data_IF_844380279532
#
_entry.id   IF_844380279532
#
_cell.length_a   1.000
_cell.length_b   1.000
_cell.length_c   1.000
_cell.angle_alpha   90.00
_cell.angle_beta   90.00
_cell.angle_gamma   90.00
#
_symmetry.space_group_name_H-M   'P 1'
#
loop_
_entity.id
_entity.type
_entity.pdbx_description
1 polymer ?
#
# COMPACT_ATOMS: atom_id res chain seq x y z
N UNK A 1 10.11 15.92 2.51
CA UNK A 1 9.70 14.41 1.83
C UNK A 1 10.85 13.55 1.96
N UNK A 2 11.84 14.14 1.75
CA UNK A 2 12.94 12.71 2.41
C UNK A 2 13.13 12.35 3.62
N UNK A 3 12.05 12.77 4.13
CA UNK A 3 11.85 12.54 5.88
C UNK A 3 10.84 11.88 6.37
N UNK A 4 10.72 10.84 5.58
CA UNK A 4 9.61 9.89 6.43
C UNK A 4 9.84 8.46 6.15
N UNK A 5 10.77 8.77 6.92
CA UNK A 5 11.13 7.22 7.52
C UNK A 5 12.55 6.82 8.50
N UNK A 6 12.02 6.25 9.78
CA UNK A 6 11.29 5.14 9.86
C UNK A 6 9.91 5.42 10.57
N UNK A 7 9.64 6.93 11.14
CA UNK A 7 8.52 7.30 12.14
C UNK A 7 7.38 7.14 11.77
N UNK A 8 7.03 7.27 10.61
CA UNK A 8 5.53 7.64 10.41
C UNK A 8 4.80 6.17 9.93
N UNK A 9 5.81 4.90 9.50
CA UNK A 9 5.26 3.92 8.68
C UNK A 9 4.45 2.61 9.66
N UNK A 10 5.21 2.72 11.40
CA UNK A 10 5.48 2.10 12.53
C UNK A 10 4.58 2.45 13.52
N UNK A 11 4.31 1.68 14.31
CA UNK A 11 3.65 2.05 15.44
C UNK A 11 4.04 0.62 16.34
N UNK A 12 4.81 1.12 17.28
CA UNK A 12 5.23 0.38 18.20
C UNK A 12 4.45 0.22 19.60
N UNK A 13 3.51 -1.01 19.67
CA UNK A 13 3.16 -1.70 20.38
C UNK A 13 3.78 -2.29 21.34
N UNK A 14 4.49 -2.57 21.65
CA UNK A 14 5.11 -3.57 22.51
C UNK A 14 5.22 -2.87 24.08
N UNK A 15 4.97 -1.73 24.82
CA UNK A 15 4.61 -1.62 25.51
C UNK A 15 3.12 -1.94 26.03
N UNK A 16 1.91 -2.68 25.11
CA UNK A 16 0.59 -2.86 25.36
C UNK A 16 1.33 -4.57 25.47
N UNK A 17 2.47 -5.40 25.22
CA UNK A 17 2.47 -6.87 25.76
C UNK A 17 2.02 -7.14 26.85
N UNK A 18 1.88 -8.85 26.75
CA UNK A 18 2.01 -9.67 28.11
C UNK A 18 3.37 -9.87 29.07
N UNK A 19 3.44 -10.16 29.97
CA UNK A 19 4.27 -10.72 31.09
C UNK A 19 5.47 -11.62 29.64
N UNK A 20 4.71 -12.36 28.96
CA UNK A 20 5.70 -13.65 28.29
C UNK A 20 6.07 -12.57 27.08
N UNK A 21 5.73 -11.43 26.24
CA UNK A 21 6.34 -10.32 25.79
C UNK A 21 5.40 -10.76 24.35
N UNK A 22 4.15 -11.31 24.70
CA UNK A 22 3.14 -11.60 23.73
C UNK A 22 2.05 -10.28 23.30
N UNK A 23 1.56 -9.84 22.20
CA UNK A 23 0.52 -8.35 22.34
C UNK A 23 -0.49 -9.28 23.01
N UNK A 24 -0.92 -8.56 23.78
CA UNK A 24 -2.18 -8.54 25.01
C UNK A 24 -3.68 -8.79 23.95
N UNK A 25 -4.22 -9.51 24.15
CA UNK A 25 -5.46 -10.06 24.04
C UNK A 25 -6.45 -9.33 24.24
N UNK A 26 -6.55 -8.31 25.19
CA UNK A 26 -7.26 -7.74 26.18
C UNK A 26 -7.09 -6.21 26.83
N UNK A 27 -5.79 -5.49 26.42
CA UNK A 27 -5.30 -4.81 26.79
C UNK A 27 -5.90 -3.52 25.59
N UNK A 28 -6.41 -2.52 26.45
CA UNK A 28 -7.15 -1.55 25.60
C UNK A 28 -5.88 0.06 25.31
N UNK A 29 -6.22 -0.24 23.90
CA UNK A 29 -5.44 1.45 23.77
C UNK A 29 -6.21 2.35 22.94
N UNK A 30 -5.75 3.34 22.47
CA UNK A 30 -6.06 4.39 21.33
C UNK A 30 -5.45 5.29 20.84
N UNK A 31 -5.46 4.96 19.23
CA UNK A 31 -4.41 5.90 18.63
C UNK A 31 -5.07 7.76 18.65
N UNK A 32 -4.42 8.51 18.84
CA UNK A 32 -4.41 9.83 18.95
C UNK A 32 -4.38 10.96 17.65
N UNK A 33 -5.20 11.19 17.14
CA UNK A 33 -4.95 11.65 15.36
C UNK A 33 -5.10 13.18 15.55
N UNK A 34 -4.08 14.13 15.72
CA UNK A 34 -4.20 15.59 15.01
C UNK A 34 -4.22 15.79 14.29
N UNK A 35 -5.32 16.29 13.35
CA UNK A 35 -5.89 16.59 11.90
C UNK A 35 -5.50 17.94 12.13
N UNK A 36 -4.91 18.70 11.18
CA UNK A 36 -4.75 19.82 10.82
C UNK A 36 -5.14 20.54 9.14
N UNK A 37 -6.67 21.12 9.05
CA UNK A 37 -7.17 21.15 7.32
C UNK A 37 -6.69 22.74 7.36
N UNK A 38 -5.54 22.66 6.35
CA UNK A 38 -5.32 24.46 6.12
C UNK A 38 -6.79 25.01 5.86
N UNK A 39 -6.64 26.44 5.49
CA UNK A 39 -7.69 27.62 4.96
C UNK A 39 -7.61 27.05 3.30
N UNK A 40 -8.84 26.79 3.08
CA UNK A 40 -9.49 26.58 1.50
C UNK A 40 -9.57 24.70 1.55
N UNK A 41 -8.87 23.60 2.37
CA UNK A 41 -8.94 22.75 2.45
C UNK A 41 -10.25 21.74 3.23
N UNK A 42 -11.38 21.62 2.51
CA UNK A 42 -12.06 20.46 3.08
C UNK A 42 -11.91 18.55 2.97
N UNK A 43 -11.73 18.07 4.32
CA UNK A 43 -11.65 16.81 4.30
C UNK A 43 -12.36 16.12 4.62
N UNK A 44 -12.34 14.35 4.64
CA UNK A 44 -13.27 13.41 5.64
C UNK A 44 -12.13 12.51 5.97
N UNK A 45 -12.28 12.63 7.06
CA UNK A 45 -11.13 11.38 8.02
C UNK A 45 -11.90 10.48 8.69
N UNK A 46 -11.37 9.71 7.83
CA UNK A 46 -11.86 7.99 7.70
C UNK A 46 -10.52 7.14 7.54
N UNK A 47 -9.49 7.02 8.99
CA UNK A 47 -8.82 5.88 9.02
C UNK A 47 -9.62 5.06 9.23
N UNK A 48 -8.83 3.64 8.19
CA UNK A 48 -9.35 2.57 7.72
C UNK A 48 -8.32 1.51 8.65
N UNK A 49 -8.83 0.46 9.88
CA UNK A 49 -8.29 -0.26 10.19
C UNK A 49 -8.30 -1.89 9.47
N UNK A 50 -6.97 -2.71 9.55
CA UNK A 50 -7.21 -3.70 9.38
C UNK A 50 -6.57 -4.39 10.79
N UNK A 51 -7.31 -5.88 10.77
CA UNK A 51 -7.18 -6.82 11.69
C UNK A 51 -7.06 -8.14 11.66
N UNK A 52 -6.15 -9.16 12.14
CA UNK A 52 -6.09 -9.97 12.12
C UNK A 52 -7.13 -11.04 12.48
N UNK A 53 -8.07 -11.77 12.41
CA UNK A 53 -9.11 -12.28 12.81
C UNK A 53 -8.34 -13.60 13.96
N UNK A 54 -9.12 -14.10 15.02
CA UNK A 54 -8.35 -14.53 16.12
C UNK A 54 -7.64 -15.73 15.54
N UNK A 55 -6.90 -16.33 16.13
CA UNK A 55 -5.73 -16.96 15.48
C UNK A 55 -6.34 -18.37 15.78
N UNK A 56 -7.16 -18.42 16.61
CA UNK A 56 -7.75 -19.59 16.91
C UNK A 56 -9.49 -19.96 16.27
N UNK A 57 -9.77 -19.15 16.27
CA UNK A 57 -11.12 -19.03 15.06
C UNK A 57 -10.95 -19.68 14.04
N UNK A 58 -11.91 -21.30 14.27
CA UNK A 58 -12.14 -22.20 13.03
C UNK A 58 -13.38 -21.82 12.94
N UNK A 59 -13.69 -21.53 11.47
CA UNK A 59 -14.97 -21.90 10.94
C UNK A 59 -15.37 -23.30 11.69
N UNK A 60 -16.78 -23.33 11.62
CA UNK A 60 -17.76 -24.68 12.09
C UNK A 60 -17.22 -25.59 10.74
N UNK A 61 -16.65 -27.09 11.18
CA UNK A 61 -16.78 -28.40 10.71
C UNK A 61 -17.83 -28.25 9.44
N UNK A 62 -18.82 -27.76 9.84
CA UNK A 62 -19.64 -28.07 8.51
C UNK A 62 -19.92 -27.54 7.32
N UNK A 63 -19.12 -26.26 7.16
CA UNK A 63 -18.55 -24.96 6.67
C UNK A 63 -16.97 -25.77 5.91
N UNK A 64 -16.67 -26.38 6.13
CA UNK A 64 -15.22 -27.14 5.54
C UNK A 64 -15.37 -28.19 5.28
N UNK A 65 -16.18 -28.87 5.30
CA UNK A 65 -16.20 -30.94 4.82
C UNK A 65 -16.95 -30.57 3.32
N UNK A 66 -17.34 -29.78 2.97
CA UNK A 66 -18.33 -29.76 1.13
C UNK A 66 -19.36 -30.48 2.00
N UNK A 67 -20.07 -30.67 3.00
CA UNK A 67 -20.87 -31.40 3.31
C UNK A 67 -22.63 -30.51 3.20
N UNK A 68 -22.15 -29.28 3.18
CA UNK A 68 -23.26 -28.01 3.25
C UNK A 68 -23.36 -27.78 1.70
N UNK A 69 -22.91 -28.05 0.50
CA UNK A 69 -23.42 -28.13 -0.76
C UNK A 69 -23.93 -29.40 -1.14
N UNK A 70 -24.95 -29.62 -1.13
CA UNK A 70 -25.78 -30.58 -2.10
C UNK A 70 -25.34 -29.89 -3.51
N UNK A 71 -25.52 -31.21 -4.34
CA UNK A 71 -24.51 -30.54 -5.38
C UNK A 71 -25.87 -29.96 -6.27
N UNK A 72 -25.91 -28.86 -6.77
CA UNK A 72 -26.45 -28.19 -7.97
C UNK A 72 -25.93 -28.90 -8.87
N UNK A 73 -26.12 -29.90 -9.25
CA UNK A 73 -26.72 -30.94 -10.97
C UNK A 73 -26.06 -29.56 -11.52
N UNK A 74 -24.87 -29.49 -12.54
CA UNK A 74 -24.71 -28.56 -13.38
C UNK A 74 -23.52 -28.88 -14.06
N UNK A 75 -23.05 -30.18 -14.91
CA UNK A 75 -21.75 -30.43 -15.28
C UNK A 75 -20.88 -29.57 -15.07
N UNK A 76 -19.71 -29.96 -14.75
CA UNK A 76 -18.32 -29.08 -15.16
C UNK A 76 -17.47 -29.73 -13.63
N UNK A 77 -17.03 -30.80 -13.58
CA UNK A 77 -15.74 -30.77 -12.31
C UNK A 77 -14.67 -30.11 -12.66
N UNK A 78 -14.53 -29.13 -11.66
CA UNK A 78 -13.31 -28.56 -11.40
C UNK A 78 -13.08 -28.94 -9.76
N UNK A 79 -12.51 -30.06 -9.28
CA UNK A 79 -12.26 -30.40 -8.44
C UNK A 79 -10.92 -28.93 -8.50
N UNK A 80 -11.29 -28.38 -6.93
CA UNK A 80 -10.30 -27.22 -6.55
C UNK A 80 -9.17 -28.38 -5.55
N UNK A 81 -8.08 -28.64 -6.91
CA UNK A 81 -6.95 -29.53 -6.14
C UNK A 81 -6.55 -28.48 -4.92
N UNK A 82 -6.45 -28.14 -3.97
CA UNK A 82 -5.78 -27.85 -2.88
C UNK A 82 -4.82 -28.54 -2.45
N UNK A 83 -3.45 -28.52 -2.75
CA UNK A 83 -2.39 -29.32 -2.10
C UNK A 83 -2.90 -29.07 -0.34
N UNK A 84 -3.01 -30.60 0.01
CA UNK A 84 -3.94 -30.59 1.71
C UNK A 84 -5.11 -29.98 1.90
N UNK A 85 -6.39 -31.05 2.46
CA UNK A 85 -7.17 -30.78 2.72
C UNK A 85 -7.37 -29.64 3.96
N UNK A 86 -6.79 -28.76 3.80
CA UNK A 86 -7.03 -27.31 4.89
C UNK A 86 -8.38 -26.76 4.64
N UNK A 87 -9.12 -26.47 5.04
CA UNK A 87 -9.98 -25.63 5.40
C UNK A 87 -9.19 -24.30 4.52
N UNK A 88 -10.24 -23.52 3.98
CA UNK A 88 -9.63 -21.94 3.71
C UNK A 88 -9.35 -21.18 4.96
N UNK A 89 -8.28 -20.59 4.67
CA UNK A 89 -7.85 -19.50 6.05
C UNK A 89 -8.92 -18.79 5.85
N UNK A 90 -9.69 -18.21 7.45
CA UNK A 90 -10.95 -17.25 7.77
C UNK A 90 -10.11 -15.78 7.06
N UNK A 91 -11.48 -14.95 6.49
CA UNK A 91 -10.79 -13.86 6.28
C UNK A 91 -10.61 -13.08 7.67
N UNK A 92 -9.67 -12.38 7.39
CA UNK A 92 -9.48 -11.12 8.36
C UNK A 92 -10.18 -10.11 7.95
N UNK A 93 -10.29 -9.13 9.04
CA UNK A 93 -11.04 -8.21 8.85
C UNK A 93 -10.62 -7.18 8.56
N UNK A 94 -11.55 -6.27 8.20
CA UNK A 94 -10.90 -4.29 7.92
C UNK A 94 -11.93 -3.73 7.93
N UNK A 95 -12.39 -2.49 8.72
CA UNK A 95 -13.28 -1.37 8.78
C UNK A 95 -12.51 -0.08 9.07
N UNK A 96 -13.72 0.87 8.49
CA UNK A 96 -13.55 2.42 9.11
C UNK A 96 -14.28 2.69 10.69
N UNK A 97 -13.00 3.11 11.05
CA UNK A 97 -12.61 3.37 12.32
C UNK A 97 -13.84 4.54 12.85
N UNK A 98 -13.67 5.73 11.74
CA UNK A 98 -14.80 6.83 12.04
C UNK A 98 -15.12 7.29 10.63
N UNK A 99 -16.04 8.24 10.64
CA UNK A 99 -16.26 8.86 8.98
C UNK A 99 -16.72 10.78 9.86
N UNK A 100 -15.63 11.31 9.90
CA UNK A 100 -15.90 12.96 9.95
C UNK A 100 -15.57 13.86 9.26
N UNK A 101 -16.38 14.79 8.69
CA UNK A 101 -16.08 15.99 8.06
C UNK A 101 -15.34 16.91 8.67
N UNK A 102 -14.33 17.39 8.21
CA UNK A 102 -13.32 18.28 9.00
C UNK A 102 -13.31 19.47 7.90
N UNK A 103 -13.94 20.74 8.85
CA UNK A 103 -13.76 22.15 8.50
C UNK A 103 -12.37 22.33 7.90
N UNK A 104 -12.79 23.45 7.38
CA UNK A 104 -11.50 24.48 6.58
C UNK A 104 -10.61 25.10 8.10
N UNK A 105 -9.29 24.98 8.04
CA UNK A 105 -8.67 25.62 8.77
C UNK A 105 -9.06 25.66 10.08
N UNK A 106 -9.11 24.27 10.69
CA UNK A 106 -9.67 23.83 11.81
C UNK A 106 -8.18 22.84 11.81
N UNK A 107 -8.31 22.67 13.44
CA UNK A 107 -7.33 21.63 13.91
C UNK A 107 -8.48 20.52 14.44
N UNK A 108 -8.69 19.51 14.48
CA UNK A 108 -9.30 18.04 15.58
C UNK A 108 -8.67 17.40 15.58
N UNK A 109 -8.81 17.15 16.91
CA UNK A 109 -8.50 15.87 18.15
C UNK A 109 -9.18 14.76 17.80
N UNK A 110 -8.98 13.85 17.53
CA UNK A 110 -9.65 12.16 17.54
C UNK A 110 -8.85 11.12 18.26
N UNK A 111 -9.81 10.96 19.08
CA UNK A 111 -8.81 10.09 20.21
C UNK A 111 -10.26 8.40 19.88
N UNK A 112 -9.42 7.19 19.37
CA UNK A 112 -9.72 6.32 18.55
C UNK A 112 -9.53 5.25 19.30
N UNK A 113 -10.53 4.06 20.20
CA UNK A 113 -10.43 3.43 20.76
C UNK A 113 -9.81 2.43 19.65
N UNK A 114 -8.86 1.30 20.00
CA UNK A 114 -8.82 0.09 19.51
C UNK A 114 -9.04 -1.05 19.99
N UNK A 115 -8.92 -2.01 18.91
CA UNK A 115 -9.31 -3.61 18.96
C UNK A 115 -7.71 -3.77 20.06
N UNK A 116 -7.53 -4.77 20.93
CA UNK A 116 -6.49 -5.66 21.65
C UNK A 116 -5.63 -5.28 20.44
N UNK A 117 -3.93 -5.29 20.85
CA UNK A 117 -2.91 -5.30 20.23
C UNK A 117 -2.89 -6.62 19.24
N UNK A 118 -2.72 -7.41 20.29
CA UNK A 118 -3.12 -9.43 19.32
C UNK A 118 -3.75 -8.86 17.74
N UNK A 119 -4.82 -8.47 17.68
CA UNK A 119 -5.42 -8.15 16.24
C UNK A 119 -5.01 -7.47 15.84
N UNK A 120 -4.17 -5.94 16.17
CA UNK A 120 -4.01 -5.09 15.06
C UNK A 120 -2.94 -5.90 13.99
N UNK A 121 -3.03 -5.20 12.62
CA UNK A 121 -2.14 -5.53 11.68
C UNK A 121 -1.72 -3.99 11.51
N UNK A 122 -2.66 -2.96 10.95
CA UNK A 122 -2.04 -1.87 10.27
C UNK A 122 -3.18 -0.87 10.77
N UNK A 123 -2.80 0.23 9.95
CA UNK A 123 -4.39 1.66 9.92
C UNK A 123 -4.03 1.98 8.69
N UNK A 124 -5.01 2.07 7.60
CA UNK A 124 -4.53 2.90 6.41
C UNK A 124 -5.29 5.07 6.95
N UNK A 125 -4.53 5.81 6.46
CA UNK A 125 -4.85 6.65 6.38
C UNK A 125 -4.98 7.22 4.85
N UNK A 126 -6.47 8.03 4.45
CA UNK A 126 -6.35 8.20 3.21
C UNK A 126 -6.02 9.56 3.03
N UNK A 127 -5.03 10.47 2.12
CA UNK A 127 -5.24 11.94 2.02
C UNK A 127 -5.74 11.75 -0.03
N UNK A 128 -6.52 12.53 0.01
CA UNK A 128 -7.31 12.48 -1.36
C UNK A 128 -6.82 13.67 -2.42
N UNK A 129 -5.69 13.75 -3.17
CA UNK A 129 -5.59 14.69 -4.21
C UNK A 129 -5.38 14.15 -5.74
N UNK A 130 -5.59 12.79 -5.80
CA UNK A 130 -5.38 11.98 -7.10
C UNK A 130 -5.14 10.74 -7.06
N UNK A 131 -6.20 10.19 -7.87
CA UNK A 131 -6.69 8.32 -8.00
C UNK A 131 -5.53 8.34 -8.44
N UNK A 132 -4.21 6.56 -8.16
CA UNK A 132 -4.41 6.21 -6.70
C UNK A 132 -4.29 7.33 -5.45
N UNK A 133 -5.26 7.23 -4.56
CA UNK A 133 -4.79 7.99 -3.83
C UNK A 133 -3.57 7.48 -3.03
N UNK A 134 -2.58 8.34 -2.66
CA UNK A 134 -1.93 8.41 -1.15
C UNK A 134 -1.91 7.75 -0.01
N UNK A 135 -2.51 6.55 0.22
CA UNK A 135 -2.76 5.98 1.33
C UNK A 135 -1.73 5.98 2.36
N UNK A 136 -1.46 6.67 2.95
CA UNK A 136 -0.60 6.17 4.23
C UNK A 136 -0.85 5.13 5.07
N UNK A 137 0.09 3.92 5.52
CA UNK A 137 0.11 3.36 6.35
C UNK A 137 0.78 3.17 7.86
N UNK A 138 0.37 2.65 8.39
CA UNK A 138 1.25 2.32 9.65
C UNK A 138 0.76 1.01 10.12
N UNK A 139 1.53 0.15 10.02
CA UNK A 139 1.65 -1.26 10.52
C UNK A 139 1.94 -1.46 11.88
N UNK A 140 1.75 -2.85 12.42
CA UNK A 140 2.68 -3.36 13.71
C UNK A 140 4.18 -3.40 13.37
N UNK A 141 4.51 -2.51 14.44
CA UNK A 141 5.84 -1.99 14.44
C UNK A 141 6.66 -3.94 14.48
N UNK A 142 5.89 -4.85 15.54
CA UNK A 142 6.21 -6.05 16.03
C UNK A 142 6.35 -6.75 15.05
N UNK A 143 5.58 -6.80 13.98
CA UNK A 143 4.87 -7.99 12.95
C UNK A 143 6.38 -8.19 12.21
N UNK A 144 6.36 -10.27 12.36
CA UNK A 144 7.37 -10.28 11.52
C UNK A 144 7.17 -11.17 10.24
N UNK A 145 7.91 -10.41 9.07
CA UNK A 145 7.56 -10.91 7.50
C UNK A 145 8.26 -10.67 6.76
N UNK A 146 8.31 -12.28 6.21
CA UNK A 146 7.77 -13.12 6.09
C UNK A 146 7.06 -13.65 7.18
N UNK A 147 6.52 -14.22 7.55
CA UNK A 147 6.23 -15.60 8.75
C UNK A 147 7.44 -16.45 9.05
N UNK A 148 7.91 -16.18 10.01
CA UNK A 148 9.08 -16.95 10.35
C UNK A 148 10.39 -16.02 10.08
N UNK A 149 10.65 -14.65 10.00
CA UNK A 149 11.74 -13.86 9.74
C UNK A 149 11.80 -13.62 11.16
N UNK A 150 13.10 -14.09 11.54
CA UNK A 150 13.74 -14.16 13.10
C UNK A 150 13.54 -12.32 13.33
N UNK A 151 13.73 -11.79 12.39
CA UNK A 151 13.58 -9.93 13.00
C UNK A 151 11.96 -9.67 12.32
N UNK A 152 11.74 -8.37 13.29
CA UNK A 152 10.24 -7.72 12.86
C UNK A 152 10.67 -7.09 11.96
N UNK A 153 9.62 -6.11 11.75
CA UNK A 153 9.00 -4.91 10.17
C UNK A 153 9.80 -3.66 10.92
N UNK A 154 10.25 -3.69 11.95
CA UNK A 154 10.99 -2.02 12.69
C UNK A 154 11.84 -2.75 12.66
N UNK A 155 13.07 -3.75 12.56
CA UNK A 155 14.50 -4.33 12.61
C UNK A 155 15.20 -4.55 11.18
N UNK A 156 13.85 -5.02 10.26
CA UNK A 156 14.36 -4.94 8.59
C UNK A 156 14.41 -3.44 8.04
N UNK A 157 13.43 -2.62 8.46
CA UNK A 157 13.63 -1.30 8.13
C UNK A 157 14.55 -0.53 8.72
N UNK A 158 15.11 -0.67 9.40
CA UNK A 158 17.01 -0.78 10.43
C UNK A 158 18.00 -1.21 9.86
N UNK A 159 17.63 -1.98 9.12
CA UNK A 159 18.69 -2.87 8.34
C UNK A 159 19.27 -2.68 6.85
N UNK A 160 18.04 -1.53 6.74
CA UNK A 160 18.14 -1.21 5.18
C UNK A 160 18.40 0.15 5.69
N UNK A 161 17.97 1.31 6.32
CA UNK A 161 17.97 2.76 6.38
C UNK A 161 18.89 2.91 7.42
N UNK A 162 19.14 2.55 8.21
CA UNK A 162 20.00 2.42 9.45
C UNK A 162 18.83 3.03 10.95
N UNK A 163 19.22 2.37 11.90
CA UNK A 163 18.83 3.35 13.33
C UNK A 163 18.71 4.74 13.23
N UNK A 164 19.91 5.60 13.34
CA UNK A 164 19.89 6.85 13.15
C UNK A 164 19.65 7.23 12.02
N UNK A 165 19.34 8.25 11.43
CA UNK A 165 18.20 9.02 10.42
C UNK A 165 19.89 9.43 9.77
N UNK A 166 20.19 8.97 8.70
CA UNK A 166 21.03 9.66 7.57
C UNK A 166 20.50 9.47 6.47
N UNK A 167 19.85 11.37 5.92
CA UNK A 167 19.10 11.67 4.60
C UNK A 167 20.39 11.03 3.43
N UNK A 168 21.42 11.27 3.58
CA UNK A 168 22.64 11.30 2.79
C UNK A 168 22.75 9.55 2.60
N UNK A 169 22.56 8.45 3.50
CA UNK A 169 22.86 7.20 3.39
C UNK A 169 21.20 6.52 3.08
N UNK A 170 20.40 6.77 3.05
CA UNK A 170 19.17 6.89 3.03
C UNK A 170 19.11 7.24 1.45
N UNK A 171 19.55 8.03 1.09
CA UNK A 171 19.30 8.28 -0.07
C UNK A 171 20.26 7.39 -1.58
N UNK A 172 21.18 6.61 -1.47
CA UNK A 172 21.94 5.90 -1.80
C UNK A 172 21.21 4.49 -1.91
N UNK A 173 20.19 4.23 -1.14
CA UNK A 173 18.96 3.06 -0.96
C UNK A 173 18.35 3.25 -2.17
N UNK A 174 17.84 4.34 -2.44
CA UNK A 174 17.05 4.62 -3.70
C UNK A 174 17.60 4.86 -4.62
N UNK A 175 16.43 4.30 -5.64
CA UNK A 175 17.41 4.51 -6.71
C UNK A 175 16.80 6.24 -7.73
N UNK A 176 17.37 6.52 -8.59
CA UNK A 176 17.33 7.46 -9.37
C UNK A 176 16.19 7.61 -10.59
N UNK A 177 15.16 6.53 -10.43
CA UNK A 177 14.03 6.22 -11.52
C UNK A 177 13.10 6.91 -10.09
N UNK A 178 13.51 7.48 -8.69
CA UNK A 178 12.82 7.98 -7.81
C UNK A 178 11.92 9.57 -8.28
N UNK A 179 11.16 9.76 -8.75
CA UNK A 179 10.49 10.92 -8.90
C UNK A 179 11.03 11.92 -7.66
N UNK A 180 10.36 11.28 -6.62
CA UNK A 180 11.19 12.04 -5.08
C UNK A 180 12.46 12.40 -5.25
N UNK A 181 13.08 11.56 -5.32
CA UNK A 181 14.85 11.41 -5.54
C UNK A 181 15.24 12.71 -6.44
N UNK A 182 15.03 12.73 -7.78
CA UNK A 182 15.36 13.37 -8.99
C UNK A 182 14.86 14.96 -8.21
N UNK A 183 13.49 15.02 -7.71
CA UNK A 183 12.67 16.58 -7.52
C UNK A 183 13.91 17.00 -6.46
N UNK A 184 14.16 16.50 -4.77
CA UNK A 184 15.42 16.61 -4.54
C UNK A 184 16.89 17.27 -4.68
N UNK A 185 17.39 16.09 -5.55
CA UNK A 185 18.43 16.55 -6.56
C UNK A 185 18.59 17.91 -7.37
N UNK A 186 17.41 18.08 -7.97
CA UNK A 186 16.79 19.04 -8.27
C UNK A 186 17.18 20.58 -7.67
N UNK A 187 15.93 20.70 -6.92
CA UNK A 187 16.24 21.90 -5.66
C UNK A 187 17.96 21.68 -5.28
N UNK A 188 18.36 21.06 -4.79
CA UNK A 188 19.77 21.11 -4.10
C UNK A 188 20.53 21.54 -5.05
N UNK A 189 20.39 21.34 -6.59
CA UNK A 189 21.33 21.54 -7.87
C UNK A 189 20.94 23.52 -7.92
N UNK A 190 19.62 23.58 -7.79
CA UNK A 190 18.97 25.13 -8.29
C UNK A 190 19.60 25.77 -6.82
N UNK A 191 19.31 25.60 -5.56
CA UNK A 191 20.40 25.93 -4.31
C UNK A 191 21.62 26.43 -4.73
N UNK A 192 22.83 25.43 -4.76
CA UNK A 192 24.01 25.13 -4.77
C UNK A 192 24.16 26.48 -6.18
N UNK A 193 24.02 26.56 -6.74
CA UNK A 193 23.86 27.82 -8.08
C UNK A 193 23.65 28.89 -7.19
N UNK A 194 22.72 29.03 -6.63
CA UNK A 194 21.99 30.27 -6.15
C UNK A 194 23.19 31.00 -4.66
N UNK A 195 23.39 30.06 -4.32
CA UNK A 195 24.78 30.13 -3.17
C UNK A 195 25.81 30.54 -3.83
N UNK A 196 25.97 30.17 -5.36
CA UNK A 196 27.29 30.16 -5.72
C UNK A 196 28.14 31.84 -5.65
N UNK A 197 29.19 32.03 -5.65
CA UNK A 197 30.16 33.24 -5.89
C UNK A 197 29.47 33.69 -7.43
N UNK A 198 29.00 33.12 -8.32
CA UNK A 198 29.06 34.21 -9.26
C UNK A 198 27.31 32.31 -10.10
N UNK A 199 26.14 33.17 -9.50
CA UNK A 199 25.26 32.52 -9.91
C UNK A 199 24.87 32.34 -11.23
N UNK A 200 24.64 31.26 -11.98
CA UNK A 200 24.43 30.61 -13.18
C UNK A 200 22.63 30.35 -13.17
N UNK A 201 21.79 31.42 -13.71
CA UNK A 201 20.65 31.47 -13.30
C UNK A 201 20.13 30.56 -14.72
N UNK A 202 21.24 30.32 -15.65
CA UNK A 202 20.42 29.09 -16.94
C UNK A 202 20.64 27.92 -16.24
N UNK A 203 21.67 27.30 -15.22
CA UNK A 203 21.36 26.03 -14.35
C UNK A 203 20.55 26.19 -13.69
N UNK A 204 20.24 26.93 -13.06
CA UNK A 204 19.21 27.05 -11.77
C UNK A 204 17.76 26.98 -12.78
N UNK A 205 17.21 27.63 -13.91
CA UNK A 205 16.23 27.21 -14.23
C UNK A 205 15.85 25.63 -15.32
N UNK A 206 17.15 25.23 -15.46
CA UNK A 206 17.27 23.96 -15.61
C UNK A 206 16.73 23.05 -14.76
N UNK A 207 17.38 23.35 -13.44
CA UNK A 207 17.05 22.41 -12.53
C UNK A 207 15.92 22.56 -12.01
N UNK A 208 15.11 23.80 -11.52
CA UNK A 208 13.76 23.89 -11.21
C UNK A 208 12.65 23.02 -12.71
N UNK A 209 13.11 23.01 -13.66
CA UNK A 209 11.87 22.57 -14.74
C UNK A 209 12.17 21.25 -14.24
N UNK A 210 13.20 20.69 -14.03
CA UNK A 210 13.60 18.74 -14.02
C UNK A 210 12.77 18.77 -12.30
N UNK A 211 12.88 19.66 -12.04
CA UNK A 211 11.74 19.53 -9.93
C UNK A 211 10.46 19.49 -10.60
N UNK A 212 10.27 20.41 -11.40
CA UNK A 212 8.77 20.83 -11.84
C UNK A 212 8.22 19.28 -12.54
N UNK A 213 8.60 18.45 -13.25
CA UNK A 213 9.07 17.58 -14.11
C UNK A 213 8.63 15.89 -13.32
N UNK A 214 10.04 16.17 -12.04
CA UNK A 214 9.95 15.32 -11.39
C UNK A 214 8.54 15.03 -10.50
N UNK A 215 8.21 16.32 -10.06
CA UNK A 215 6.89 16.62 -9.15
C UNK A 215 5.54 16.02 -10.13
N UNK A 216 5.37 16.51 -11.40
CA UNK A 216 4.17 15.23 -12.49
C UNK A 216 4.79 14.10 -11.89
N UNK A 217 5.62 13.50 -12.44
CA UNK A 217 6.23 12.34 -12.30
C UNK A 217 5.80 11.52 -10.91
N UNK A 218 6.15 12.15 -10.02
CA UNK A 218 5.44 12.10 -8.66
C UNK A 218 3.68 12.25 -8.38
N UNK A 219 3.41 12.86 -9.10
CA UNK A 219 1.51 13.42 -8.66
C UNK A 219 0.76 11.83 -9.37
N UNK A 220 1.76 11.54 -10.68
CA UNK A 220 0.93 10.74 -11.84
C UNK A 220 1.15 9.35 -10.60
N UNK A 221 0.46 8.66 -10.31
CA UNK A 221 0.81 7.35 -10.02
C UNK A 221 0.66 5.76 -11.06
N UNK A 222 -0.31 6.42 -12.40
CA UNK A 222 -1.30 5.56 -13.43
C UNK A 222 -0.33 5.64 -14.47
N UNK A 223 1.31 6.33 -14.23
CA UNK A 223 2.12 5.85 -15.38
C UNK A 223 3.37 5.73 -14.77
N UNK A 224 4.15 4.99 -14.97
CA UNK A 224 5.84 4.77 -14.66
C UNK A 224 6.70 6.37 -15.22
N UNK A 225 7.11 6.73 -13.85
CA UNK A 225 8.09 7.70 -14.10
C UNK A 225 8.91 7.73 -15.14
N UNK A 226 9.29 9.23 -15.61
CA UNK A 226 10.32 9.10 -17.07
C UNK A 226 11.86 8.29 -16.55
N UNK A 227 12.27 7.86 -17.91
CA UNK A 227 13.40 6.47 -17.45
C UNK A 227 12.68 5.17 -17.23
N UNK A 228 11.61 4.63 -16.87
CA UNK A 228 11.21 3.27 -16.49
C UNK A 228 10.29 3.16 -17.55
N UNK A 229 10.61 1.81 -18.43
CA UNK A 229 9.78 1.09 -19.74
C UNK A 229 8.66 0.56 -19.16
N UNK A 230 8.00 0.29 -19.56
CA UNK A 230 6.36 -0.38 -19.41
C UNK A 230 6.64 -1.80 -20.37
N UNK A 231 6.55 -3.38 -19.75
CA UNK A 231 6.42 -4.55 -20.34
C UNK A 231 5.97 -4.84 -21.33
N UNK A 232 6.18 -4.35 -23.05
CA UNK A 232 5.45 -4.93 -23.72
C UNK A 232 4.71 -6.14 -23.50
N UNK A 233 5.37 -7.28 -22.96
CA UNK A 233 4.46 -8.57 -23.11
C UNK A 233 3.88 -8.67 -22.44
N UNK A 234 3.02 -7.66 -21.16
CA UNK A 234 2.43 -8.00 -19.75
C UNK A 234 1.55 -6.91 -19.87
N UNK A 235 0.18 -7.01 -19.15
CA UNK A 235 -1.00 -5.76 -19.43
C UNK A 235 -0.73 -4.50 -18.80
N UNK A 236 -0.20 -4.95 -17.12
CA UNK A 236 0.14 -4.18 -16.25
C UNK A 236 1.63 -4.15 -15.98
N UNK A 237 2.48 -2.98 -15.80
CA UNK A 237 4.33 -2.93 -15.19
C UNK A 237 3.87 -2.05 -13.89
N UNK A 238 4.26 -2.35 -12.74
CA UNK A 238 4.62 -1.87 -11.35
C UNK A 238 6.05 -1.42 -10.70
N UNK A 239 6.05 -0.73 -10.81
CA UNK A 239 7.37 0.01 -10.17
C UNK A 239 7.63 -0.05 -8.62
N UNK A 240 8.29 -0.35 -8.19
CA UNK A 240 8.71 -0.11 -6.45
C UNK A 240 9.44 0.94 -6.70
N UNK A 241 9.78 2.00 -6.34
CA UNK A 241 10.55 2.94 -6.02
C UNK A 241 10.65 3.70 -4.71
N UNK A 242 11.52 4.10 -3.71
CA UNK A 242 11.17 5.26 -2.86
C UNK A 242 9.39 4.81 -1.95
N UNK A 243 9.45 3.90 -1.29
CA UNK A 243 8.10 3.21 -0.59
C UNK A 243 7.08 3.65 -1.43
N UNK A 244 7.18 3.81 -2.35
CA UNK A 244 5.55 4.53 -3.44
C UNK A 244 5.69 3.25 -4.44
N UNK A 245 5.10 2.79 -5.04
CA UNK A 245 4.18 1.61 -6.05
C UNK A 245 3.61 2.87 -7.43
N UNK A 246 3.79 2.87 -8.64
CA UNK A 246 3.70 3.00 -9.68
C UNK A 246 3.16 1.82 -10.67
N UNK A 247 2.26 2.25 -11.33
CA UNK A 247 1.83 1.32 -12.11
C UNK A 247 0.77 2.03 -13.53
N UNK A 248 1.63 1.30 -14.77
CA UNK A 248 1.59 1.77 -16.02
C UNK A 248 0.76 0.61 -16.68
N UNK A 249 -0.55 0.96 -17.28
CA UNK A 249 -1.19 -0.65 -18.10
C UNK A 249 -0.55 -0.11 -19.57
N UNK A 250 -0.21 -1.25 -20.24
CA UNK A 250 0.56 -1.50 -21.79
C UNK A 250 -0.11 -0.54 -22.60
N UNK A 251 -1.95 -0.61 -22.48
CA UNK A 251 -2.17 0.43 -23.75
C UNK A 251 -1.97 1.72 -22.93
N UNK A 252 -1.68 2.64 -22.09
CA UNK A 252 -1.59 3.89 -21.56
C UNK A 252 -3.09 3.94 -20.90
N UNK A 253 -4.08 2.95 -20.32
CA UNK A 253 -5.05 2.89 -20.18
C UNK A 253 -5.32 3.80 -18.58
N UNK A 254 -6.45 4.90 -17.89
CA UNK A 254 -6.17 5.06 -17.04
C UNK A 254 -5.65 4.21 -15.60
N UNK A 255 -6.26 3.25 -15.73
CA UNK A 255 -6.59 2.35 -14.31
C UNK A 255 -7.57 1.10 -14.48
N UNK A 256 -8.21 1.17 -15.90
CA UNK A 256 -9.52 -0.23 -15.68
C UNK A 256 -8.48 -1.67 -16.69
N UNK A 257 -8.81 -2.65 -15.98
CA UNK A 257 -8.52 -3.73 -16.85
C UNK A 257 -10.17 -4.61 -16.79
N UNK A 258 -11.10 -4.06 -17.84
CA UNK A 258 -12.78 -4.73 -18.16
C UNK A 258 -12.16 -6.09 -18.80
N UNK A 259 -11.17 -6.64 -18.90
CA UNK A 259 -11.32 -8.05 -18.84
C UNK A 259 -11.59 -8.92 -17.77
N UNK A 260 -11.74 -7.92 -16.49
CA UNK A 260 -12.21 -9.11 -15.44
C UNK A 260 -13.19 -9.50 -15.30
N UNK A 261 -14.19 -9.08 -16.04
CA UNK A 261 -15.91 -9.29 -16.53
C UNK A 261 -15.92 -10.66 -16.87
N UNK A 262 -14.59 -11.12 -17.64
CA UNK A 262 -14.65 -12.04 -18.10
C UNK A 262 -14.05 -13.22 -17.32
N UNK A 263 -14.68 -14.49 -16.99
CA UNK A 263 -14.16 -15.55 -15.76
C UNK A 263 -12.94 -16.26 -16.60
N UNK A 264 -12.22 -16.78 -15.76
CA UNK A 264 -10.37 -17.30 -16.49
C UNK A 264 -10.01 -16.19 -16.92
N UNK A 265 -10.05 -14.72 -17.46
CA UNK A 265 -9.49 -13.67 -17.78
C UNK A 265 -7.96 -13.41 -16.75
N UNK A 266 -6.87 -13.77 -17.50
CA UNK A 266 -5.64 -13.52 -16.87
C UNK A 266 -4.86 -12.02 -17.05
N UNK A 267 -4.83 -11.71 -15.96
CA UNK A 267 -4.01 -10.01 -16.08
C UNK A 267 -2.55 -10.14 -15.47
N UNK A 268 -2.03 -10.27 -16.74
CA UNK A 268 -0.47 -10.44 -16.59
C UNK A 268 0.22 -9.20 -15.63
N UNK A 269 1.14 -9.39 -14.95
CA UNK A 269 1.74 -8.30 -14.41
C UNK A 269 2.98 -8.22 -14.25
N UNK A 270 3.70 -7.38 -14.29
CA UNK A 270 5.22 -7.44 -14.39
C UNK A 270 5.88 -6.18 -13.02
N UNK A 271 6.39 -6.74 -12.13
CA UNK A 271 6.80 -6.44 -11.22
C UNK A 271 8.54 -6.15 -11.19
N UNK A 272 8.22 -4.50 -10.91
CA UNK A 272 9.79 -3.51 -11.52
C UNK A 272 10.28 -3.29 -9.74
N UNK A 273 11.12 -4.26 -9.30
CA UNK A 273 12.31 -2.99 -8.17
C UNK A 273 12.99 -2.27 -8.45
N UNK A 274 13.19 -1.29 -8.34
CA UNK A 274 13.88 -0.22 -8.67
C UNK A 274 15.27 0.63 -7.53
N UNK A 275 14.62 0.10 -6.22
CA UNK A 275 15.43 0.73 -5.51
C UNK A 275 16.79 -0.85 -5.02
N UNK A 276 17.46 0.07 -4.39
CA UNK A 276 18.70 -0.79 -3.94
C UNK A 276 18.52 -1.89 -2.29
N UNK A 277 17.81 -1.98 -2.23
CA UNK A 277 16.77 -2.93 -1.34
C UNK A 277 15.99 -3.80 -1.61
N UNK A 278 15.53 -4.99 -0.70
CA UNK A 278 14.41 -5.60 -1.32
C UNK A 278 13.10 -5.55 -0.85
N UNK A 279 12.29 -5.99 -1.85
CA UNK A 279 10.89 -5.51 -1.84
C UNK A 279 9.90 -6.87 -1.91
N UNK A 280 8.83 -6.55 -1.22
CA UNK A 280 7.54 -7.67 -0.64
C UNK A 280 6.58 -7.66 -1.77
N UNK A 281 6.17 -8.14 -2.59
CA UNK A 281 4.90 -8.62 -3.44
C UNK A 281 3.75 -9.25 -2.34
N UNK A 282 2.40 -8.64 -2.20
CA UNK A 282 1.71 -9.18 -1.58
C UNK A 282 0.15 -8.65 -2.22
N UNK A 283 -0.69 -9.25 -3.04
CA UNK A 283 -1.99 -9.38 -3.97
C UNK A 283 -3.15 -9.52 -2.71
N UNK A 284 -3.63 -8.23 -2.45
CA UNK A 284 -4.58 -8.55 -1.87
C UNK A 284 -6.02 -8.77 -2.00
N UNK A 285 -7.19 -9.56 -1.49
CA UNK A 285 -8.33 -9.68 -2.19
C UNK A 285 -9.41 -8.91 -0.86
N UNK A 286 -9.72 -8.11 -0.83
CA UNK A 286 -10.95 -7.15 -0.03
C UNK A 286 -12.24 -7.58 -0.16
N UNK A 287 -12.86 -8.72 -0.70
CA UNK A 287 -13.51 -9.57 -0.57
C UNK A 287 -14.40 -8.92 -1.19
N UNK A 288 -16.16 -9.61 -0.96
CA UNK A 288 -17.18 -8.58 -0.70
C UNK A 288 -17.60 -8.04 0.14
N UNK A 289 -17.77 -6.70 -0.16
CA UNK A 289 -18.21 -5.37 1.07
C UNK A 289 -19.75 -6.54 1.55
N UNK A 290 -20.00 -6.90 2.89
CA UNK A 290 -20.81 -7.16 3.78
C UNK A 290 -21.15 -5.62 4.63
N UNK A 291 -21.72 -5.24 3.63
CA UNK A 291 -22.55 -3.99 4.77
C UNK A 291 -23.37 -3.13 3.95
N UNK A 292 -24.23 -2.92 4.21
CA UNK A 292 -25.20 -1.58 4.03
C UNK A 292 -25.15 -0.66 4.81
N UNK A 293 -24.06 -0.48 5.71
CA UNK A 293 -23.50 0.56 6.38
C UNK A 293 -23.38 1.93 5.84
N UNK A 294 -22.94 1.72 4.27
CA UNK A 294 -22.39 2.80 3.84
C UNK A 294 -23.37 4.19 3.20
N UNK A 295 -24.58 3.16 3.38
CA UNK A 295 -25.57 4.08 2.47
C UNK A 295 -25.91 5.27 2.79
N UNK A 296 -26.12 6.11 4.26
CA UNK A 296 -26.78 6.68 5.19
C UNK A 296 -26.49 8.06 5.06
N UNK A 297 -24.87 8.12 4.79
CA UNK A 297 -24.45 9.73 4.69
C UNK A 297 -23.66 10.17 3.56
N UNK A 298 -23.68 10.26 2.08
CA UNK A 298 -23.14 11.50 1.51
C UNK A 298 -22.61 12.74 1.62
N UNK A 299 -21.47 13.20 1.82
CA UNK A 299 -20.79 14.12 2.27
C UNK A 299 -20.53 15.06 1.08
N UNK A 300 -21.27 14.25 -0.35
CA UNK A 300 -20.48 14.85 -1.37
C UNK A 300 -21.33 16.30 -1.72
N UNK A 301 -22.23 16.62 -1.32
CA UNK A 301 -23.05 18.00 -1.39
C UNK A 301 -22.14 19.04 -0.94
N UNK A 302 -21.80 18.76 0.13
CA UNK A 302 -20.30 19.54 0.94
C UNK A 302 -19.21 19.90 0.40
N UNK A 303 -19.01 19.15 -1.15
CA UNK A 303 -17.35 18.84 -0.94
C UNK A 303 -16.54 18.28 0.05
N UNK A 304 -17.15 17.10 0.67
CA UNK A 304 -16.52 15.91 1.25
C UNK A 304 -16.92 14.54 0.16
N UNK A 305 -15.90 13.51 0.62
CA UNK A 305 -16.05 12.14 -0.27
C UNK A 305 -17.15 11.11 0.25
N UNK A 306 -17.79 11.98 1.64
CA UNK A 306 -18.24 10.82 2.56
C UNK A 306 -19.42 9.19 2.45
N UNK A 307 -19.31 8.82 0.83
CA UNK A 307 -20.03 7.59 0.92
C UNK A 307 -19.88 6.69 -0.20
N UNK A 308 -18.89 7.08 -1.02
CA UNK A 308 -18.19 6.31 -2.07
C UNK A 308 -17.25 5.54 -1.72
N UNK A 309 -17.08 5.60 -0.34
CA UNK A 309 -15.35 5.30 -0.43
C UNK A 309 -15.64 4.57 1.21
N UNK A 310 -16.33 4.89 2.15
CA UNK A 310 -16.49 4.28 3.21
C UNK A 310 -16.78 2.66 2.84
N UNK A 311 -15.39 2.34 3.25
CA UNK A 311 -15.47 0.86 3.47
C UNK A 311 -16.87 -0.12 4.79
N UNK A 312 -17.09 0.69 5.16
CA UNK A 312 -17.82 0.05 6.62
C UNK A 312 -16.81 -0.88 6.81
N UNK A 313 -17.65 -2.11 7.21
CA UNK A 313 -16.92 -3.40 8.08
C UNK A 313 -16.91 -4.57 6.04
N UNK A 314 -15.71 -4.71 6.37
CA UNK A 314 -15.71 -6.09 4.96
C UNK A 314 -14.26 -7.13 5.09
N UNK A 315 -14.17 -7.88 4.91
CA UNK A 315 -13.79 -9.30 4.57
C UNK A 315 -11.78 -8.90 4.14
N UNK A 316 -10.90 -9.25 4.15
CA UNK A 316 -9.90 -9.52 3.75
C UNK A 316 -9.14 -10.66 3.80
N UNK A 317 -8.08 -10.97 2.24
CA UNK A 317 -6.95 -12.09 2.36
C UNK A 317 -6.10 -11.75 1.58
N UNK A 318 -5.01 -12.54 2.02
CA UNK A 318 -3.98 -12.63 1.10
C UNK A 318 -4.21 -13.31 0.04
N UNK A 319 -4.03 -12.91 -1.22
CA UNK A 319 -3.83 -14.38 -2.12
C UNK A 319 -2.66 -14.99 -2.58
N UNK A 320 -1.84 -15.14 -1.97
CA UNK A 320 -0.37 -15.19 -1.96
C UNK A 320 -0.02 -15.82 -0.58
N UNK A 321 -0.02 -17.12 -0.59
CA UNK A 321 0.69 -18.30 0.38
C UNK A 321 1.99 -17.64 1.48
N UNK A 322 2.56 -17.33 0.43
CA UNK A 322 4.15 -16.25 0.86
C UNK A 322 4.28 -15.19 -0.20
N UNK A 323 4.91 -13.88 0.47
CA UNK A 323 5.42 -12.77 -1.00
C UNK A 323 6.23 -13.12 -1.79
N UNK A 324 6.32 -12.41 -3.03
CA UNK A 324 6.99 -12.79 -3.70
C UNK A 324 8.28 -11.43 -3.56
N UNK A 325 9.15 -11.77 -3.01
CA UNK A 325 9.99 -10.84 -2.42
C UNK A 325 11.08 -10.93 -4.03
N UNK A 326 11.25 -9.66 -4.47
CA UNK A 326 12.15 -9.06 -4.98
C UNK A 326 13.09 -8.77 -4.40
N UNK A 327 14.29 -9.04 -5.25
CA UNK A 327 15.59 -8.62 -5.31
C UNK A 327 16.48 -7.04 -4.95
N UNK A 328 17.12 -6.32 -4.99
CA UNK A 328 17.48 -5.39 -5.02
C UNK A 328 17.85 -5.04 -6.05
N UNK A 329 17.50 -3.71 -6.99
CA UNK A 329 18.43 -3.65 -8.28
C UNK A 329 19.57 -3.21 -7.74
N UNK A 330 20.25 -3.17 -8.80
CA UNK A 330 21.75 -2.75 -9.27
C UNK A 330 22.22 -1.53 -10.01
N UNK A 331 23.30 -1.16 -9.98
CA UNK A 331 23.82 -0.06 -10.45
C UNK A 331 24.67 -0.47 -11.77
N UNK A 332 24.60 0.14 -13.21
CA UNK A 332 25.67 -0.64 -14.21
C UNK A 332 27.30 0.47 -13.85
N UNK A 333 28.03 0.28 -14.69
CA UNK A 333 29.59 0.97 -14.71
C UNK A 333 29.30 1.98 -14.40
N UNK A 334 28.28 2.92 -15.10
CA UNK A 334 28.02 4.62 -15.31
C UNK A 334 27.32 4.71 -14.38
N UNK A 335 26.97 4.14 -13.35
CA UNK A 335 26.03 4.60 -12.06
C UNK A 335 24.97 4.26 -12.50
N UNK A 336 23.95 4.13 -14.03
CA UNK A 336 22.50 3.83 -13.88
C UNK A 336 21.71 2.76 -13.14
N UNK A 337 20.67 2.80 -12.92
CA UNK A 337 19.83 1.82 -12.23
C UNK A 337 19.32 0.44 -13.28
N UNK A 338 19.89 -0.37 -12.61
CA UNK A 338 19.47 -1.87 -13.70
C UNK A 338 18.53 -2.57 -12.50
N UNK A 339 17.24 -2.28 -13.44
CA UNK A 339 16.17 -2.97 -12.09
C UNK A 339 16.36 -4.60 -12.20
N UNK A 340 15.43 -5.12 -11.30
CA UNK A 340 15.24 -6.55 -11.31
C UNK A 340 13.55 -6.28 -11.77
N UNK A 341 13.15 -7.69 -12.45
CA UNK A 341 11.98 -8.03 -12.96
C UNK A 341 11.51 -9.59 -12.59
N UNK A 342 9.73 -9.44 -12.29
CA UNK A 342 9.33 -10.45 -12.49
C UNK A 342 7.91 -10.73 -12.73
N UNK A 343 7.77 -11.33 -13.39
CA UNK A 343 6.28 -11.64 -13.94
C UNK A 343 5.34 -12.65 -13.29
N UNK A 344 4.25 -12.45 -12.65
CA UNK A 344 2.95 -12.52 -12.36
C UNK A 344 1.75 -12.46 -13.29
N UNK A 345 0.45 -13.73 -12.87
CA UNK A 345 -0.07 -13.78 -13.83
C UNK A 345 -1.34 -14.34 -12.94
N UNK A 346 -2.21 -13.05 -12.78
CA UNK A 346 -3.99 -13.47 -12.06
C UNK A 346 -4.44 -13.97 -12.87
N UNK A 347 -5.24 -14.94 -12.14
CA UNK A 347 -6.65 -15.43 -12.92
C UNK A 347 -7.40 -15.46 -12.46
N UNK A 348 -8.72 -14.15 -13.14
CA UNK A 348 -10.14 -14.15 -12.12
C UNK A 348 -11.01 -15.24 -12.22
N UNK A 349 -11.13 -15.94 -11.17
CA UNK A 349 -11.67 -17.28 -11.29
C UNK A 349 -13.39 -16.84 -11.02
N UNK A 350 -13.77 -15.51 -10.79
CA UNK A 350 -14.96 -14.72 -10.28
C UNK A 350 -14.43 -13.47 -10.07
N UNK A 351 -15.99 -13.06 -10.36
CA UNK A 351 -16.19 -11.44 -10.55
C UNK A 351 -15.94 -10.54 -9.16
N UNK A 352 -14.68 -9.54 -9.40
CA UNK A 352 -14.43 -9.31 -8.00
C UNK A 352 -15.34 -7.99 -8.02
N UNK A 353 -15.30 -7.38 -6.44
CA UNK A 353 -16.27 -6.62 -6.23
C UNK A 353 -16.42 -5.12 -6.96
N UNK A 354 -17.63 -4.72 -7.28
CA UNK A 354 -17.36 -3.47 -8.19
C UNK A 354 -16.32 -2.22 -8.06
N UNK A 355 -15.85 -1.88 -6.32
CA UNK A 355 -15.26 -0.79 -5.76
C UNK A 355 -13.63 -1.44 -5.84
N UNK A 356 -13.19 -2.86 -6.09
CA UNK A 356 -11.79 -3.37 -5.52
C UNK A 356 -11.65 -4.81 -6.09
N UNK A 357 -10.21 -4.04 -7.27
CA UNK A 357 -10.51 -5.15 -7.84
C UNK A 357 -8.62 -6.05 -8.08
N UNK A 358 -7.43 -5.05 -7.60
CA UNK A 358 -6.36 -5.44 -7.52
C UNK A 358 -6.17 -4.71 -7.01
N UNK A 359 -5.50 -5.44 -5.76
CA UNK A 359 -4.65 -4.36 -4.48
C UNK A 359 -3.56 -4.75 -4.58
N UNK A 360 -2.27 -3.97 -5.03
CA UNK A 360 -1.04 -4.03 -4.53
C UNK A 360 -0.40 -3.90 -3.10
N UNK A 361 0.44 -4.49 -2.58
CA UNK A 361 0.73 -4.11 -0.99
C UNK A 361 2.44 -4.20 -0.78
N UNK A 362 3.03 -3.80 -1.01
CA UNK A 362 4.57 -3.62 -0.08
C UNK A 362 4.83 -3.78 1.17
N UNK A 363 5.14 -5.22 1.72
CA UNK A 363 4.94 -5.16 3.53
C UNK A 363 6.17 -5.05 4.05
N UNK A 364 7.02 -4.50 3.53
CA UNK A 364 8.59 -4.69 3.94
C UNK A 364 8.93 -3.24 4.49
N UNK A 365 8.74 -2.23 3.20
CA UNK A 365 9.23 -0.70 3.47
C UNK A 365 8.25 -0.17 2.89
N UNK A 366 7.26 0.78 3.47
CA UNK A 366 6.29 1.82 2.95
C UNK A 366 6.13 2.45 3.49
N UNK A 367 5.77 3.98 3.06
CA UNK A 367 5.06 5.13 3.58
C UNK A 367 3.73 5.34 2.96
N UNK A 368 3.69 4.54 1.57
CA UNK A 368 2.68 5.02 0.54
C UNK A 368 2.43 3.42 -0.21
N UNK A 369 1.90 2.51 1.10
CA UNK A 369 2.13 1.01 0.29
C UNK A 369 1.45 0.50 -0.30
N UNK A 370 0.09 0.72 -1.29
CA UNK A 370 -1.03 0.18 -1.70
C UNK A 370 -0.83 1.37 -3.31
N UNK A 371 -0.99 0.18 -4.09
CA UNK A 371 -1.28 0.16 -5.85
C UNK A 371 -2.93 -0.15 -5.90
N UNK A 372 -3.59 0.38 -6.27
CA UNK A 372 -5.03 -0.08 -7.02
C UNK A 372 -4.89 -0.10 -8.35
N UNK A 373 -6.09 -0.62 -8.96
CA UNK A 373 -6.46 -1.50 -9.96
C UNK A 373 -8.15 -1.09 -10.38
N UNK A 374 -9.11 -0.86 -10.38
CA UNK A 374 -10.05 -0.41 -11.08
C UNK A 374 -11.07 -1.12 -11.57
#
# INVERSE_FOLDING_TARGET
YFSRCPDVSYLDLSALNGADGSPSTTAEWTITYTIDVLSRGKDDFAPMTVYFDHPDFHPPQHLCDGSAMEPAVHGGQRQFQTQENKPPPVPNVAMDQTFFPIQEGTRTVLRLKMAPPAYFNLTYTWGWRQHPPRVQVMENANKHFPPGNPINLYEQEVDVFGAVRNVLKIREKISDLSPAKRMWAAFNAAKAQLESAAPDYAVCLIAIKEAWCSFQDWKDRNHLPRGADVDPETDLTLLYVNNTIYGQLRDGGWNDFPKWRTRAAQLKVTLVNGDYYKRGYLNIDFGGARGWESQFKPTQKLGGSGCQFSFGRFYWSVNLAKPVMRDPAARDAAGNTITTKHKVFITYNFEPSRRLRFYQFDPLHHDVAVYSLH
#
